data_IF_786302818404
#
_entry.id   IF_786302818404
#
_cell.length_a   1.000
_cell.length_b   1.000
_cell.length_c   1.000
_cell.angle_alpha   90.00
_cell.angle_beta   90.00
_cell.angle_gamma   90.00
#
_symmetry.space_group_name_H-M   'P 1'
#
loop_
_entity.id
_entity.type
_entity.pdbx_description
1 polymer ?
#
# COMPACT_ATOMS: atom_id res chain seq x y z
N UNK A 1 55.03 27.87 63.70
CA UNK A 1 53.24 28.44 64.17
C UNK A 1 53.09 28.21 62.71
N UNK A 2 52.12 27.17 62.50
CA UNK A 2 50.38 27.19 62.54
C UNK A 2 50.42 28.14 61.34
N UNK A 3 49.70 27.36 59.87
CA UNK A 3 48.57 26.13 60.17
C UNK A 3 48.42 25.77 58.55
N UNK A 4 47.96 24.91 58.03
CA UNK A 4 47.23 24.16 57.45
C UNK A 4 46.22 25.07 56.54
N UNK A 5 46.30 24.77 55.23
CA UNK A 5 44.54 24.50 54.24
C UNK A 5 44.32 24.07 52.88
N UNK A 6 44.06 23.15 53.12
CA UNK A 6 43.25 21.94 51.82
C UNK A 6 42.46 22.61 50.87
N UNK A 7 42.48 22.43 49.80
CA UNK A 7 41.50 22.81 49.43
C UNK A 7 41.48 21.53 47.84
N UNK A 8 40.65 20.64 47.60
CA UNK A 8 40.26 19.58 46.43
C UNK A 8 39.69 20.24 45.53
N UNK A 9 40.38 20.01 44.42
CA UNK A 9 39.60 20.72 43.24
C UNK A 9 38.93 19.23 42.47
N UNK A 10 38.20 18.93 41.94
CA UNK A 10 37.64 17.91 41.21
C UNK A 10 37.65 18.04 40.01
N UNK A 11 38.48 17.67 39.18
CA UNK A 11 37.81 17.54 37.54
C UNK A 11 37.21 15.82 37.20
N UNK A 12 36.02 15.92 36.58
CA UNK A 12 35.89 14.78 36.11
C UNK A 12 36.06 14.43 34.56
N UNK A 13 36.37 13.12 34.48
CA UNK A 13 35.97 12.26 33.36
C UNK A 13 36.31 12.37 31.77
N UNK A 14 36.86 11.66 31.28
CA UNK A 14 36.62 10.78 29.78
C UNK A 14 37.27 9.49 29.76
N UNK A 15 36.62 8.41 29.73
CA UNK A 15 36.51 6.81 29.69
C UNK A 15 36.86 6.70 27.89
N UNK A 16 38.43 6.35 27.76
CA UNK A 16 38.63 5.77 26.24
C UNK A 16 38.34 4.14 26.49
N UNK A 17 36.96 3.94 26.59
CA UNK A 17 36.16 2.67 25.66
C UNK A 17 37.05 2.62 24.32
N UNK A 18 37.63 1.94 24.42
CA UNK A 18 37.68 0.87 23.03
C UNK A 18 37.08 -0.16 23.51
N UNK A 19 36.09 -0.69 22.85
CA UNK A 19 36.44 -2.29 22.46
C UNK A 19 35.95 -1.64 20.99
N UNK A 20 36.47 -2.57 20.09
CA UNK A 20 36.13 -2.33 18.91
C UNK A 20 34.33 -3.15 18.29
N UNK A 21 33.60 -2.88 17.55
CA UNK A 21 32.83 -3.59 16.95
C UNK A 21 32.76 -5.38 16.89
N UNK A 22 32.55 -5.96 17.70
CA UNK A 22 32.38 -7.61 17.76
C UNK A 22 32.06 -8.09 16.44
N UNK A 23 32.80 -8.45 15.45
CA UNK A 23 32.27 -8.93 14.24
C UNK A 23 31.11 -10.04 14.86
N UNK A 24 30.19 -9.82 14.58
CA UNK A 24 28.74 -10.49 14.00
C UNK A 24 28.78 -11.90 14.26
N UNK A 25 29.97 -12.18 12.70
CA UNK A 25 30.67 -13.73 12.56
C UNK A 25 31.54 -13.37 12.87
N UNK A 26 32.32 -14.56 12.86
CA UNK A 26 33.78 -14.21 12.56
C UNK A 26 34.48 -14.49 10.90
N UNK A 27 34.83 -13.89 10.13
CA UNK A 27 35.32 -14.43 8.91
C UNK A 27 35.27 -15.55 8.33
N UNK A 28 35.88 -16.54 9.22
CA UNK A 28 35.18 -18.21 8.69
C UNK A 28 34.02 -18.23 8.79
N UNK A 29 33.23 -17.84 9.34
CA UNK A 29 31.41 -18.25 9.18
C UNK A 29 30.89 -17.12 8.44
N UNK A 30 31.67 -16.15 8.43
CA UNK A 30 30.85 -14.85 7.15
C UNK A 30 31.35 -15.81 5.79
N UNK A 31 32.38 -16.10 5.39
CA UNK A 31 32.91 -17.23 4.49
C UNK A 31 32.04 -18.47 3.87
N UNK A 32 31.73 -19.13 5.38
CA UNK A 32 30.64 -20.17 4.90
C UNK A 32 29.31 -19.67 5.07
N UNK A 33 29.23 -18.49 5.26
CA UNK A 33 27.73 -18.81 5.04
C UNK A 33 27.45 -18.50 3.73
N UNK A 34 28.36 -17.58 3.03
CA UNK A 34 28.43 -17.09 1.78
C UNK A 34 28.29 -18.25 0.95
N UNK A 35 29.26 -19.21 1.17
CA UNK A 35 29.15 -20.10 0.61
C UNK A 35 27.87 -21.19 1.45
N UNK A 36 27.28 -21.23 1.93
CA UNK A 36 26.72 -21.79 2.26
C UNK A 36 24.76 -21.10 1.28
N UNK A 37 24.76 -20.21 1.20
CA UNK A 37 24.21 -19.08 0.37
C UNK A 37 23.87 -20.09 -1.33
N UNK A 38 25.52 -19.46 -1.86
CA UNK A 38 25.40 -20.24 -2.83
C UNK A 38 24.87 -21.72 -3.14
N UNK A 39 25.54 -22.44 -2.14
CA UNK A 39 24.84 -23.56 -2.07
C UNK A 39 23.16 -23.96 -2.20
N UNK A 40 22.98 -23.24 -1.39
CA UNK A 40 21.24 -23.24 -1.07
C UNK A 40 20.57 -22.66 -2.77
N UNK A 41 21.19 -22.06 -3.53
CA UNK A 41 21.09 -21.22 -4.13
C UNK A 41 20.97 -22.39 -5.56
N UNK A 42 22.09 -23.26 -5.53
CA UNK A 42 22.16 -24.45 -6.48
C UNK A 42 21.19 -25.55 -6.44
N UNK A 43 21.13 -25.65 -5.11
CA UNK A 43 20.19 -26.97 -4.62
C UNK A 43 18.93 -26.42 -4.88
N UNK A 44 18.32 -25.31 -4.92
CA UNK A 44 17.10 -25.11 -5.04
C UNK A 44 16.78 -24.93 -6.50
N UNK A 45 17.11 -24.34 -7.39
CA UNK A 45 17.57 -24.47 -8.86
C UNK A 45 17.40 -25.70 -9.35
N UNK A 46 18.67 -26.85 -9.06
CA UNK A 46 18.22 -28.41 -9.00
C UNK A 46 16.74 -28.67 -8.71
N UNK A 47 16.43 -28.46 -7.51
CA UNK A 47 15.22 -29.18 -7.41
C UNK A 47 13.85 -28.51 -7.63
N UNK A 48 13.87 -27.39 -7.85
CA UNK A 48 12.91 -26.88 -9.05
C UNK A 48 12.99 -26.87 -10.58
N UNK A 49 14.09 -27.28 -11.05
CA UNK A 49 14.11 -28.08 -12.16
C UNK A 49 13.69 -29.40 -12.31
N UNK A 50 13.94 -30.23 -11.53
CA UNK A 50 13.50 -31.60 -11.46
C UNK A 50 11.44 -31.46 -11.04
N UNK A 51 11.50 -30.56 -10.43
CA UNK A 51 9.74 -30.50 -10.12
C UNK A 51 9.28 -29.97 -11.31
N UNK A 52 9.74 -29.29 -12.61
CA UNK A 52 9.84 -28.80 -13.62
C UNK A 52 9.49 -29.84 -14.65
N UNK A 53 10.31 -30.69 -14.80
CA UNK A 53 10.92 -31.98 -15.56
C UNK A 53 9.41 -32.47 -15.18
N UNK A 54 9.16 -32.91 -13.97
CA UNK A 54 8.00 -33.69 -12.92
C UNK A 54 6.77 -33.06 -13.43
N UNK A 55 6.56 -32.51 -13.39
CA UNK A 55 5.43 -31.40 -13.70
C UNK A 55 4.96 -31.32 -15.20
N UNK A 56 5.48 -31.42 -16.13
CA UNK A 56 5.65 -31.82 -17.66
C UNK A 56 5.22 -33.50 -17.70
N UNK A 57 5.49 -34.27 -16.79
CA UNK A 57 5.24 -35.95 -16.80
C UNK A 57 4.17 -36.19 -15.79
N UNK A 58 3.98 -35.67 -15.44
CA UNK A 58 2.44 -35.92 -14.44
C UNK A 58 1.70 -34.91 -14.29
N UNK A 59 1.56 -34.13 -15.21
CA UNK A 59 0.40 -32.93 -15.21
C UNK A 59 0.15 -32.12 -13.92
N UNK A 60 1.38 -31.68 -13.65
CA UNK A 60 1.74 -31.22 -12.31
C UNK A 60 1.22 -29.43 -13.02
N UNK A 61 0.31 -28.63 -12.29
CA UNK A 61 0.03 -27.40 -12.91
C UNK A 61 1.20 -26.54 -12.00
N UNK A 62 2.13 -25.61 -13.10
CA UNK A 62 3.57 -25.22 -12.67
C UNK A 62 2.99 -23.85 -12.21
N UNK A 63 1.84 -23.22 -12.20
CA UNK A 63 0.88 -22.45 -11.77
C UNK A 63 -0.42 -22.62 -11.12
N UNK A 64 -1.22 -22.55 -10.75
CA UNK A 64 -2.65 -22.21 -10.49
C UNK A 64 -3.35 -21.76 -9.81
N UNK A 65 -4.62 -21.01 -10.07
CA UNK A 65 -5.35 -19.99 -9.77
C UNK A 65 -6.46 -20.72 -8.73
N UNK A 66 -7.00 -20.20 -7.29
CA UNK A 66 -7.59 -20.90 -7.00
C UNK A 66 -9.12 -20.66 -6.49
N UNK A 67 -9.67 -20.82 -6.07
CA UNK A 67 -11.34 -20.78 -5.81
C UNK A 67 -11.37 -18.92 -5.66
N UNK A 68 -10.57 -18.65 -4.76
CA UNK A 68 -10.42 -17.41 -3.99
C UNK A 68 -9.50 -16.29 -4.80
N UNK A 69 -8.80 -17.14 -5.72
CA UNK A 69 -8.29 -15.72 -6.88
C UNK A 69 -6.83 -16.03 -6.24
N UNK A 70 -6.41 -16.83 -5.65
CA UNK A 70 -5.23 -16.78 -5.11
C UNK A 70 -4.09 -17.39 -5.71
N UNK A 71 -3.34 -17.56 -5.81
CA UNK A 71 -1.93 -18.74 -6.74
C UNK A 71 -1.19 -19.30 -6.50
N UNK A 72 -1.10 -20.48 -6.37
CA UNK A 72 -0.54 -21.25 -5.96
C UNK A 72 1.00 -21.91 -7.35
N UNK A 73 2.35 -22.19 -6.69
CA UNK A 73 3.92 -22.00 -7.49
C UNK A 73 3.98 -23.15 -7.29
N UNK A 74 4.58 -24.07 -8.27
CA UNK A 74 5.32 -24.89 -8.19
C UNK A 74 6.66 -24.26 -7.78
N UNK A 75 7.21 -24.62 -6.82
CA UNK A 75 8.97 -24.18 -6.47
C UNK A 75 10.35 -25.26 -6.25
N UNK A 76 9.25 -26.27 -6.26
CA UNK A 76 9.99 -28.25 -6.11
C UNK A 76 9.44 -29.29 -5.87
N UNK A 77 10.36 -30.65 -5.35
CA UNK A 77 9.50 -31.66 -4.70
C UNK A 77 10.53 -31.59 -3.26
N UNK A 78 9.56 -32.60 -2.66
CA UNK A 78 9.61 -32.99 -1.04
C UNK A 78 10.70 -34.19 -1.41
N UNK A 79 11.53 -35.04 -0.42
CA UNK A 79 12.24 -36.11 -0.07
C UNK A 79 11.31 -37.26 -0.98
N UNK A 80 10.54 -36.96 -1.30
CA UNK A 80 9.39 -38.72 -1.88
C UNK A 80 9.06 -38.14 -2.98
N UNK A 81 9.26 -37.00 -3.71
CA UNK A 81 9.25 -36.29 -4.97
C UNK A 81 7.58 -36.19 -5.02
N UNK A 82 7.10 -35.52 -4.17
CA UNK A 82 5.92 -35.04 -4.31
C UNK A 82 5.84 -33.36 -4.41
N UNK A 83 4.90 -32.90 -5.24
CA UNK A 83 5.38 -31.51 -5.72
C UNK A 83 5.31 -30.61 -4.02
N UNK A 84 6.22 -29.47 -4.23
CA UNK A 84 5.57 -28.59 -3.08
C UNK A 84 5.50 -27.12 -3.79
N UNK A 85 3.90 -26.82 -3.35
CA UNK A 85 3.61 -25.39 -3.65
C UNK A 85 3.49 -24.35 -3.00
N UNK A 86 4.06 -23.16 -3.27
CA UNK A 86 3.20 -21.68 -2.60
C UNK A 86 2.45 -21.09 -3.03
N UNK A 87 1.70 -20.44 -2.09
CA UNK A 87 0.38 -19.60 -2.60
C UNK A 87 0.30 -18.55 -2.26
N UNK A 88 0.05 -17.27 -2.85
CA UNK A 88 -0.23 -15.52 -2.35
C UNK A 88 -1.57 -15.35 -1.69
N UNK A 89 -1.98 -14.24 -1.29
CA UNK A 89 -0.51 -13.71 -0.94
C UNK A 89 -0.97 -12.88 0.60
N UNK A 90 0.01 -11.95 0.96
CA UNK A 90 -0.20 -11.21 2.99
C UNK A 90 0.57 -9.65 2.88
N UNK A 91 0.21 -9.05 3.27
CA UNK A 91 0.80 -8.04 4.03
C UNK A 91 2.64 -8.61 4.18
N UNK A 92 3.35 -9.23 4.42
CA UNK A 92 4.49 -9.93 4.01
C UNK A 92 4.61 -9.86 2.80
N UNK A 93 4.28 -10.28 1.77
CA UNK A 93 4.73 -10.23 0.22
C UNK A 93 4.42 -9.04 0.04
N UNK A 94 3.31 -8.24 0.86
CA UNK A 94 3.71 -6.45 -0.19
C UNK A 94 4.80 -5.56 0.80
N UNK A 95 5.34 -5.89 1.70
CA UNK A 95 6.58 -5.65 2.47
C UNK A 95 8.11 -6.37 1.62
N UNK A 96 8.08 -7.05 1.11
CA UNK A 96 8.72 -7.95 0.34
C UNK A 96 8.99 -7.39 -1.19
N UNK A 97 7.45 -6.70 -1.76
CA UNK A 97 7.29 -6.21 -3.02
C UNK A 97 7.57 -4.65 -3.02
N UNK A 98 7.57 -4.23 -1.79
CA UNK A 98 8.23 -2.52 -1.51
C UNK A 98 9.39 -2.59 -1.01
N UNK A 99 10.01 -3.81 -0.75
CA UNK A 99 11.47 -3.85 -0.04
C UNK A 99 11.32 -3.69 1.13
N UNK A 100 10.22 -3.32 1.84
CA UNK A 100 9.77 -2.73 3.45
C UNK A 100 11.07 -4.03 4.55
N UNK A 101 10.82 -5.25 4.14
CA UNK A 101 11.94 -5.77 4.71
C UNK A 101 12.90 -5.80 5.24
N UNK A 102 13.49 -5.17 4.16
CA UNK A 102 15.24 -4.82 4.37
C UNK A 102 15.37 -3.62 5.40
N UNK A 103 14.24 -3.00 5.61
CA UNK A 103 14.66 -2.36 6.87
C UNK A 103 13.93 -2.91 8.01
N UNK A 104 13.85 -3.73 8.06
CA UNK A 104 13.32 -4.50 9.69
C UNK A 104 14.19 -4.79 10.24
N UNK A 105 14.20 -5.48 11.36
CA UNK A 105 15.08 -6.15 12.39
C UNK A 105 15.66 -7.00 11.30
N UNK A 106 16.70 -7.52 11.46
CA UNK A 106 17.45 -8.72 10.50
C UNK A 106 17.43 -8.42 9.01
N UNK A 107 16.49 -7.45 8.63
CA UNK A 107 16.43 -6.87 6.96
C UNK A 107 18.01 -6.58 6.40
N UNK A 108 18.02 -6.86 5.11
CA UNK A 108 19.69 -6.59 4.71
C UNK A 108 20.33 -5.28 4.86
N UNK A 109 19.36 -4.41 5.29
CA UNK A 109 19.67 -3.10 5.44
C UNK A 109 20.44 -2.90 6.44
N UNK A 110 20.10 -3.96 7.66
CA UNK A 110 20.57 -3.61 8.87
C UNK A 110 19.76 -2.38 9.92
N UNK A 111 19.16 -1.71 9.58
CA UNK A 111 18.30 -0.46 10.16
C UNK A 111 17.24 -0.59 11.31
N UNK A 112 16.79 -2.06 11.93
CA UNK A 112 16.16 -2.44 12.38
C UNK A 112 15.02 -1.37 13.06
N UNK A 113 14.31 -1.20 11.86
CA UNK A 113 13.22 -0.12 11.68
C UNK A 113 11.62 -0.90 12.19
N UNK A 114 10.81 -0.13 12.82
CA UNK A 114 9.74 -0.90 12.82
C UNK A 114 8.17 -0.07 12.95
N UNK A 115 8.73 1.52 13.18
CA UNK A 115 7.99 3.01 13.56
C UNK A 115 7.81 2.87 14.99
N UNK A 116 8.07 2.25 15.72
CA UNK A 116 8.35 2.09 17.15
C UNK A 116 8.86 3.38 18.01
N UNK A 117 9.86 4.33 17.14
CA UNK A 117 11.06 5.50 17.84
C UNK A 117 9.77 6.39 18.65
N UNK A 118 10.03 7.04 19.32
CA UNK A 118 9.34 7.95 20.04
C UNK A 118 9.28 9.42 18.75
N UNK A 119 10.34 9.44 17.99
CA UNK A 119 10.64 10.56 16.93
C UNK A 119 9.77 10.71 16.26
N UNK A 120 8.97 9.27 15.78
CA UNK A 120 7.62 9.40 14.80
C UNK A 120 6.54 8.91 15.80
N UNK A 121 6.60 8.86 16.49
CA UNK A 121 5.26 8.95 17.43
C UNK A 121 3.94 9.44 17.20
N UNK A 122 2.86 8.79 17.11
CA UNK A 122 1.79 10.02 16.53
C UNK A 122 2.28 10.93 15.07
N UNK A 123 2.74 10.55 14.41
CA UNK A 123 2.74 11.06 13.33
C UNK A 123 2.24 10.79 12.06
N UNK A 124 1.96 9.51 12.09
CA UNK A 124 1.31 8.90 10.76
C UNK A 124 -0.70 8.81 10.98
N UNK A 125 -1.11 9.72 9.79
CA UNK A 125 -2.23 9.80 9.68
C UNK A 125 -2.70 8.54 7.94
N UNK A 126 -4.21 8.61 8.83
CA UNK A 126 -5.26 7.89 7.77
C UNK A 126 -6.33 8.81 7.37
N UNK A 127 -7.01 9.17 6.45
CA UNK A 127 -8.34 9.55 5.64
C UNK A 127 -8.79 8.65 5.11
N UNK A 128 -9.98 8.16 4.95
CA UNK A 128 -10.72 6.84 4.60
C UNK A 128 -12.07 6.98 4.61
N UNK A 129 -12.97 5.84 3.72
CA UNK A 129 -14.32 5.54 3.57
C UNK A 129 -15.26 5.62 5.03
N UNK A 130 -14.67 5.65 6.38
CA UNK A 130 -15.07 5.68 7.73
C UNK A 130 -14.22 5.30 8.57
N UNK A 131 -14.96 4.65 10.02
CA UNK A 131 -13.97 4.44 11.03
C UNK A 131 -13.12 3.00 11.11
N UNK A 132 -11.78 2.77 11.58
CA UNK A 132 -11.43 1.66 11.81
C UNK A 132 -12.05 1.08 12.87
N UNK A 133 -12.14 -0.62 12.46
CA UNK A 133 -12.58 -1.48 14.04
C UNK A 133 -11.30 -1.11 14.95
N UNK A 134 -11.73 -0.44 16.16
CA UNK A 134 -10.47 -0.83 16.77
C UNK A 134 -10.65 -1.72 17.55
N UNK A 135 -11.10 -2.91 18.00
CA UNK A 135 -11.36 -3.66 18.75
C UNK A 135 -10.44 -4.83 17.78
N UNK A 136 -9.97 -4.64 16.53
CA UNK A 136 -8.87 -5.83 16.07
C UNK A 136 -7.65 -5.90 16.95
N UNK A 137 -7.46 -7.65 17.06
CA UNK A 137 -6.35 -7.92 17.92
C UNK A 137 -5.24 -7.71 17.43
N UNK A 138 -4.91 -6.32 16.06
CA UNK A 138 -4.31 -6.58 14.93
C UNK A 138 -3.47 -5.01 15.85
N UNK A 139 -4.43 -4.04 16.35
CA UNK A 139 -4.20 -2.67 17.16
C UNK A 139 -4.10 -2.78 18.77
N UNK A 140 -4.58 -4.12 19.10
CA UNK A 140 -4.22 -4.50 20.47
C UNK A 140 -2.93 -3.58 20.79
N UNK A 141 -2.72 -2.53 22.09
CA UNK A 141 -1.62 -1.91 22.54
C UNK A 141 -1.39 -0.82 21.57
N UNK A 142 -2.13 -0.20 20.35
CA UNK A 142 -1.76 1.27 19.84
C UNK A 142 -3.05 1.73 20.07
N UNK A 143 -1.94 3.41 20.27
CA UNK A 143 -3.36 4.06 20.13
C UNK A 143 -3.90 4.70 18.54
N UNK A 144 -4.93 3.75 18.01
CA UNK A 144 -5.52 4.06 16.95
C UNK A 144 -6.40 5.29 17.60
N UNK A 145 -7.11 6.42 16.91
CA UNK A 145 -7.01 7.71 17.15
C UNK A 145 -8.61 7.99 15.98
N UNK A 146 -9.93 8.08 16.23
CA UNK A 146 -11.12 9.05 15.18
C UNK A 146 -11.10 10.00 15.85
N UNK A 147 -10.90 11.05 14.78
CA UNK A 147 -10.67 12.54 15.22
C UNK A 147 -12.30 13.26 14.86
N UNK A 148 -12.59 12.26 14.35
CA UNK A 148 -14.27 12.93 13.74
C UNK A 148 -15.32 11.88 14.33
N UNK A 149 -16.41 12.40 13.85
CA UNK A 149 -17.70 11.35 14.80
C UNK A 149 -18.14 10.55 13.47
N UNK A 150 -17.09 10.18 12.76
CA UNK A 150 -17.35 9.19 11.42
C UNK A 150 -17.97 7.72 12.05
N UNK A 151 -19.36 7.37 11.97
CA UNK A 151 -20.11 6.51 12.50
C UNK A 151 -20.24 5.18 12.61
N UNK A 152 -19.36 4.45 10.86
CA UNK A 152 -19.57 3.50 10.42
C UNK A 152 -18.43 3.09 11.01
N UNK A 153 -17.73 1.67 11.00
CA UNK A 153 -16.86 0.66 10.77
C UNK A 153 -16.89 0.34 9.40
N UNK A 154 -15.65 0.16 8.48
CA UNK A 154 -15.35 0.01 7.37
C UNK A 154 -14.28 -0.73 7.19
N UNK A 155 -14.83 -1.66 6.68
CA UNK A 155 -13.89 -3.14 6.44
C UNK A 155 -12.52 -2.63 5.39
N UNK A 156 -12.93 -1.31 4.75
CA UNK A 156 -11.46 -0.95 3.49
C UNK A 156 -10.75 -0.13 4.59
N UNK A 157 -11.38 0.74 5.66
CA UNK A 157 -10.77 1.38 6.24
C UNK A 157 -9.73 0.92 7.22
N UNK A 158 -10.17 -0.03 7.68
CA UNK A 158 -9.88 -1.04 8.56
C UNK A 158 -8.33 -1.96 8.05
N UNK A 159 -8.64 -2.31 6.74
CA UNK A 159 -8.06 -3.05 6.18
C UNK A 159 -6.56 -1.73 5.43
N UNK A 160 -7.05 -1.09 5.32
CA UNK A 160 -5.73 0.26 4.95
C UNK A 160 -4.99 0.50 6.05
N UNK A 161 -5.24 0.69 7.01
CA UNK A 161 -4.96 0.56 8.72
C UNK A 161 -4.30 -0.20 9.30
N UNK A 162 -5.01 -1.44 9.02
CA UNK A 162 -3.96 -3.00 9.24
C UNK A 162 -2.39 -2.95 8.55
N UNK A 163 -2.36 -2.91 7.10
CA UNK A 163 -1.72 -2.52 6.02
C UNK A 163 -0.49 -1.70 6.45
N UNK A 164 -1.07 -0.36 7.23
CA UNK A 164 -0.09 0.46 7.80
C UNK A 164 0.59 -0.35 8.87
N UNK A 165 -0.18 -0.81 10.00
CA UNK A 165 0.63 -0.41 11.31
C UNK A 165 -0.30 -1.50 12.38
N UNK A 166 -0.68 -2.77 11.24
CA UNK A 166 -0.99 -4.14 11.99
C UNK A 166 0.33 -4.82 12.87
N UNK A 167 0.62 -5.00 13.97
CA UNK A 167 1.79 -5.36 15.16
C UNK A 167 2.05 -6.58 14.48
N UNK A 168 1.53 -7.65 13.86
CA UNK A 168 1.23 -8.96 13.40
C UNK A 168 1.41 -9.86 14.12
N UNK A 169 -0.21 -9.87 14.78
CA UNK A 169 -0.23 -11.08 15.48
C UNK A 169 -0.65 -12.31 15.00
N UNK A 170 -1.16 -11.92 13.69
CA UNK A 170 -1.18 -12.91 12.62
C UNK A 170 -0.04 -12.28 11.74
N UNK A 171 1.23 -13.03 11.71
CA UNK A 171 1.98 -12.77 11.07
C UNK A 171 1.64 -12.34 9.46
N UNK A 172 0.75 -13.50 8.47
CA UNK A 172 0.35 -12.64 7.13
C UNK A 172 0.14 -10.78 6.95
N UNK A 173 -0.15 -11.02 8.33
CA UNK A 173 -1.24 -9.57 8.12
C UNK A 173 -0.60 -8.08 8.96
N UNK A 174 0.46 -8.44 9.39
CA UNK A 174 1.96 -7.60 10.40
C UNK A 174 1.64 -6.53 8.99
N UNK A 175 1.76 -5.51 9.41
CA UNK A 175 1.67 -4.06 8.81
C UNK A 175 3.04 -3.04 8.45
N UNK A 176 3.34 -2.56 7.42
CA UNK A 176 4.81 -2.00 7.41
C UNK A 176 4.97 -1.44 8.24
N UNK A 177 4.62 -0.65 9.40
CA UNK A 177 5.20 -0.17 10.05
C UNK A 177 4.17 -0.90 11.36
N UNK A 178 5.02 -2.18 11.56
CA UNK A 178 4.10 -2.77 12.87
C UNK A 178 4.06 -2.88 14.08
N UNK A 179 5.61 -1.92 14.42
CA UNK A 179 5.79 -1.05 15.57
C UNK A 179 5.57 0.14 16.17
N UNK A 180 4.77 0.74 14.90
CA UNK A 180 4.28 2.13 15.24
C UNK A 180 3.10 2.26 16.22
N UNK A 181 3.32 3.39 17.22
CA UNK A 181 2.61 3.16 18.61
C UNK A 181 1.40 3.62 18.27
N UNK A 182 1.03 4.06 17.11
CA UNK A 182 -0.70 4.60 17.16
C UNK A 182 -0.47 5.33 15.38
N UNK A 183 -1.70 5.70 15.08
CA UNK A 183 -2.96 6.20 14.19
C UNK A 183 -3.60 7.27 14.40
N UNK A 184 -3.50 8.26 13.37
CA UNK A 184 -4.36 9.34 13.55
C UNK A 184 -5.25 8.84 12.84
N UNK A 185 -6.43 9.24 12.85
CA UNK A 185 -7.74 8.82 11.71
C UNK A 185 -8.75 9.73 11.59
N UNK A 186 -9.20 9.56 10.48
CA UNK A 186 -10.37 10.28 9.95
C UNK A 186 -11.17 9.81 8.95
N UNK A 187 -12.13 10.23 8.75
CA UNK A 187 -12.79 9.84 7.39
C UNK A 187 -12.42 11.00 6.24
N UNK A 188 -12.50 10.44 5.08
CA UNK A 188 -12.24 11.18 3.62
C UNK A 188 -13.87 12.81 3.88
N UNK A 189 -14.61 12.53 4.87
CA UNK A 189 -15.55 13.97 4.53
C UNK A 189 -14.56 15.16 5.17
N UNK A 190 -14.51 16.45 4.15
CA UNK A 190 -13.49 17.47 4.64
C UNK A 190 -12.23 17.24 4.91
N UNK A 191 -12.21 16.15 4.53
CA UNK A 191 -10.37 15.97 4.20
C UNK A 191 -9.78 16.80 4.48
N UNK A 192 -9.53 18.08 3.07
CA UNK A 192 -8.74 18.83 3.39
C UNK A 192 -8.19 19.89 3.74
N UNK A 193 -9.34 20.41 5.15
CA UNK A 193 -10.01 20.69 5.77
C UNK A 193 -8.96 20.61 6.98
N UNK A 194 -9.17 19.49 7.37
CA UNK A 194 -8.62 18.70 8.76
C UNK A 194 -7.03 17.89 8.80
N UNK A 195 -6.82 17.49 6.92
CA UNK A 195 -5.34 17.63 6.92
C UNK A 195 -4.72 18.61 7.05
N UNK A 196 -5.19 20.14 6.59
CA UNK A 196 -4.46 21.08 6.59
C UNK A 196 -4.34 21.48 8.15
N UNK A 197 -5.52 21.03 8.88
CA UNK A 197 -5.36 21.50 10.47
C UNK A 197 -4.36 20.59 11.33
N UNK A 198 -4.18 19.17 10.49
CA UNK A 198 -2.95 18.21 11.07
C UNK A 198 -1.70 18.33 10.54
N UNK A 199 -1.87 18.61 9.45
CA UNK A 199 0.08 18.81 8.56
C UNK A 199 1.21 18.98 9.21
N UNK A 200 1.07 19.96 10.33
CA UNK A 200 1.98 20.92 11.35
C UNK A 200 2.55 19.62 12.24
N UNK A 201 1.94 18.69 12.33
CA UNK A 201 2.45 17.13 13.67
C UNK A 201 2.35 16.08 12.62
N UNK A 202 2.16 15.90 11.35
CA UNK A 202 2.07 14.76 10.85
C UNK A 202 3.63 14.47 9.92
N UNK A 203 4.03 13.37 9.25
CA UNK A 203 5.10 13.55 8.69
C UNK A 203 4.50 12.55 7.66
N UNK A 204 3.58 11.53 7.54
CA UNK A 204 3.47 10.83 6.57
C UNK A 204 1.37 11.10 6.93
N UNK A 205 0.79 10.62 5.61
CA UNK A 205 -0.85 10.23 5.75
C UNK A 205 -0.82 9.69 4.56
N UNK A 206 -1.70 8.69 4.78
CA UNK A 206 -2.39 7.92 3.53
C UNK A 206 -4.08 8.02 3.03
N UNK A 207 -4.05 8.15 2.14
CA UNK A 207 -5.35 8.57 1.37
C UNK A 207 -5.74 7.90 0.22
N UNK A 208 -6.64 6.81 0.41
CA UNK A 208 -7.09 5.45 -0.15
C UNK A 208 -8.38 5.80 -1.15
N UNK A 209 -8.76 6.71 -1.63
CA UNK A 209 -9.71 7.45 -2.16
C UNK A 209 -9.84 7.93 -3.11
N UNK A 210 -10.17 8.69 -4.11
CA UNK A 210 -10.49 9.36 -5.27
C UNK A 210 -12.10 9.52 -5.73
N UNK A 211 -11.78 10.59 -6.95
CA UNK A 211 -13.05 10.53 -7.68
C UNK A 211 -13.78 9.61 -8.00
N UNK A 212 -14.77 9.31 -8.35
CA UNK A 212 -15.82 8.43 -9.60
C UNK A 212 -15.99 9.45 -10.47
N UNK A 213 -14.74 8.79 -11.76
CA UNK A 213 -14.95 9.53 -12.95
C UNK A 213 -15.29 8.56 -13.96
N UNK A 214 -15.71 8.95 -15.02
CA UNK A 214 -15.89 7.64 -16.49
C UNK A 214 -17.47 6.90 -15.98
N UNK A 215 -16.73 5.76 -16.01
CA UNK A 215 -17.74 4.30 -15.97
C UNK A 215 -17.87 4.14 -14.24
N UNK A 216 -19.03 3.83 -13.51
CA UNK A 216 -18.85 3.63 -12.38
C UNK A 216 -20.21 2.40 -11.95
N UNK A 217 -19.83 0.96 -11.74
CA UNK A 217 -21.08 0.22 -11.49
C UNK A 217 -21.56 0.68 -10.12
N UNK A 218 -22.47 0.74 -10.11
CA UNK A 218 -24.06 1.50 -9.21
C UNK A 218 -24.78 0.22 -8.53
N UNK A 219 -24.24 -0.28 -7.50
CA UNK A 219 -24.86 -1.41 -6.95
C UNK A 219 -25.77 -0.91 -5.88
N UNK A 220 -26.09 0.57 -5.58
CA UNK A 220 -27.20 0.94 -4.67
C UNK A 220 -28.56 1.33 -4.87
N UNK A 221 -28.54 0.83 -6.23
CA UNK A 221 -30.07 0.97 -7.43
C UNK A 221 -30.52 -0.33 -7.51
N UNK A 222 -31.59 -0.59 -7.71
CA UNK A 222 -32.63 -1.85 -8.15
C UNK A 222 -32.84 -1.64 -9.66
N UNK A 223 -32.74 -2.30 -10.73
CA UNK A 223 -31.60 -3.10 -10.94
C UNK A 223 -30.32 -2.02 -10.60
N UNK A 224 -29.15 -3.19 -10.31
CA UNK A 224 -27.76 -2.28 -10.55
C UNK A 224 -27.84 -2.27 -11.98
N UNK A 225 -26.54 -1.15 -12.17
CA UNK A 225 -26.58 -0.98 -13.54
C UNK A 225 -25.12 0.16 -13.92
N UNK A 226 -24.69 0.01 -14.84
CA UNK A 226 -23.46 1.01 -15.53
C UNK A 226 -23.81 2.39 -15.46
N UNK A 227 -23.26 3.36 -14.61
CA UNK A 227 -23.33 4.97 -15.27
C UNK A 227 -22.31 5.43 -15.70
N UNK A 228 -22.56 6.17 -16.59
CA UNK A 228 -21.26 7.35 -16.89
C UNK A 228 -21.83 8.69 -16.18
N UNK A 229 -20.43 9.09 -15.68
CA UNK A 229 -20.23 10.47 -15.23
C UNK A 229 -19.68 11.37 -15.73
N UNK A 230 -19.10 10.95 -16.77
CA UNK A 230 -18.85 12.21 -17.90
C UNK A 230 -20.56 12.98 -18.51
N UNK A 231 -19.83 14.15 -18.60
CA UNK A 231 -21.24 15.02 -19.13
C UNK A 231 -21.61 14.66 -20.65
N UNK A 232 -23.53 14.65 -20.33
CA UNK A 232 -23.50 14.23 -22.17
C UNK A 232 -22.83 14.80 -23.57
N UNK A 233 -22.22 13.82 -24.53
CA UNK A 233 -21.58 14.15 -25.95
C UNK A 233 -19.97 13.70 -25.39
N UNK A 234 -19.75 13.86 -24.40
CA UNK A 234 -18.27 13.69 -23.90
C UNK A 234 -18.11 12.20 -24.53
N UNK A 235 -16.45 12.05 -25.03
CA UNK A 235 -15.94 10.50 -25.00
C UNK A 235 -15.50 9.95 -24.15
N UNK A 236 -14.58 11.09 -22.83
CA UNK A 236 -14.17 10.81 -21.71
C UNK A 236 -14.88 12.02 -20.89
N UNK A 237 -14.39 11.33 -20.05
CA UNK A 237 -14.64 12.22 -18.22
C UNK A 237 -13.37 13.10 -17.68
N UNK A 238 -13.58 14.37 -18.19
CA UNK A 238 -13.10 15.83 -17.89
C UNK A 238 -12.13 15.47 -16.25
N UNK A 239 -12.70 15.01 -15.90
CA UNK A 239 -12.51 15.10 -14.17
C UNK A 239 -10.91 13.87 -14.07
N UNK A 240 -11.21 13.13 -15.58
CA UNK A 240 -9.46 13.03 -15.41
C UNK A 240 -8.05 13.82 -15.72
N UNK A 241 -6.97 13.34 -15.08
CA UNK A 241 -6.33 14.27 -15.72
C UNK A 241 -6.38 15.63 -15.17
N UNK A 242 -7.37 16.04 -14.68
CA UNK A 242 -7.92 17.64 -14.02
C UNK A 242 -7.38 18.03 -13.16
N UNK A 243 -6.14 19.12 -13.10
CA UNK A 243 -6.15 20.18 -12.25
C UNK A 243 -7.18 20.72 -11.81
N UNK A 244 -7.95 20.37 -10.39
CA UNK A 244 -8.86 21.49 -9.95
C UNK A 244 -8.82 22.20 -8.65
N UNK A 245 -9.93 23.10 -8.25
CA UNK A 245 -9.58 23.73 -6.95
C UNK A 245 -9.15 22.53 -5.71
N UNK A 246 -9.52 21.54 -5.33
CA UNK A 246 -9.15 20.57 -4.42
C UNK A 246 -7.86 19.71 -4.50
N UNK A 247 -7.40 19.45 -5.78
CA UNK A 247 -6.14 19.44 -6.26
C UNK A 247 -5.09 20.01 -6.10
N UNK A 248 -5.59 21.35 -6.07
CA UNK A 248 -5.01 22.83 -5.57
C UNK A 248 -4.69 22.83 -3.61
N UNK A 249 -5.46 22.81 -3.18
CA UNK A 249 -5.29 22.54 -2.07
C UNK A 249 -4.71 21.85 -1.52
N UNK A 250 -4.76 20.22 -2.10
CA UNK A 250 -3.81 19.47 -1.70
C UNK A 250 -1.98 19.89 -1.84
N UNK A 251 -1.86 20.67 -3.11
CA UNK A 251 -0.71 21.27 -3.35
C UNK A 251 -0.02 21.90 -2.23
N UNK A 252 -1.00 22.84 -2.03
CA UNK A 252 -0.98 24.03 -1.13
C UNK A 252 -0.58 23.98 0.23
N UNK A 253 -1.62 22.69 1.07
CA UNK A 253 -0.88 22.05 2.54
C UNK A 253 0.30 21.35 2.47
N UNK A 254 0.55 20.42 1.44
CA UNK A 254 1.90 20.43 1.25
C UNK A 254 2.91 21.07 0.95
N UNK A 255 3.20 22.38 0.34
CA UNK A 255 3.81 23.63 0.01
C UNK A 255 4.08 24.19 1.37
N UNK A 256 2.64 24.54 2.41
CA UNK A 256 3.13 25.19 3.36
C UNK A 256 3.80 24.07 4.73
N UNK A 257 3.34 22.81 4.78
CA UNK A 257 4.04 21.65 5.26
C UNK A 257 5.03 20.88 4.63
N UNK A 258 6.16 21.19 4.47
CA UNK A 258 7.25 21.03 3.49
C UNK A 258 7.95 19.55 3.98
N UNK A 259 7.63 18.83 5.24
CA UNK A 259 8.67 17.99 6.15
C UNK A 259 6.77 16.85 5.88
N UNK A 260 5.86 17.04 5.18
CA UNK A 260 4.33 16.44 5.49
C UNK A 260 4.50 15.56 3.99
N UNK A 261 4.27 14.51 4.34
CA UNK A 261 4.09 13.54 2.80
C UNK A 261 2.51 13.14 2.73
N UNK A 262 1.62 13.62 1.92
CA UNK A 262 0.60 13.19 1.27
C UNK A 262 0.56 11.88 0.59
N UNK A 263 0.76 11.07 0.78
CA UNK A 263 0.36 9.71 0.11
C UNK A 263 -1.00 9.01 -0.28
N UNK A 264 -0.91 9.35 -1.73
CA UNK A 264 -2.40 9.28 -2.30
C UNK A 264 -2.81 7.69 -3.44
N UNK A 265 -3.66 6.85 -3.56
CA UNK A 265 -4.13 6.02 -4.34
C UNK A 265 -4.08 6.71 -5.85
N UNK A 266 -3.93 6.15 -6.68
CA UNK A 266 -3.79 6.56 -8.05
C UNK A 266 -5.01 5.90 -8.76
N UNK A 267 -6.43 5.43 -8.42
CA UNK A 267 -7.62 4.68 -8.31
C UNK A 267 -7.42 3.19 -9.22
N UNK A 268 -8.83 3.08 -9.71
CA UNK A 268 -8.84 1.40 -9.79
C UNK A 268 -9.32 1.63 -11.48
N UNK A 269 -9.44 2.44 -12.38
CA UNK A 269 -10.49 3.04 -13.45
C UNK A 269 -10.27 2.46 -14.40
N UNK A 270 -8.91 1.47 -15.26
CA UNK A 270 -8.86 0.58 -15.60
C UNK A 270 -9.94 -0.98 -15.30
N UNK A 271 -10.56 -1.01 -14.03
CA UNK A 271 -11.29 -2.12 -13.83
C UNK A 271 -12.73 -1.71 -14.28
N UNK A 272 -12.69 -0.44 -14.24
CA UNK A 272 -14.35 0.36 -14.33
C UNK A 272 -14.57 0.38 -15.85
N UNK A 273 -14.57 -0.19 -16.93
CA UNK A 273 -14.91 -0.15 -18.10
C UNK A 273 -16.15 0.26 -18.64
N UNK A 274 -16.97 0.38 -17.78
CA UNK A 274 -18.70 0.26 -18.62
C UNK A 274 -19.20 -1.23 -18.80
N UNK A 275 -20.42 -0.96 -19.30
CA UNK A 275 -20.97 -1.96 -20.06
C UNK A 275 -20.47 -2.30 -21.64
N UNK A 276 -21.09 -3.58 -22.49
CA UNK A 276 -20.10 -3.56 -23.54
C UNK A 276 -20.61 -2.26 -24.60
N UNK A 277 -20.40 -1.81 -25.26
CA UNK A 277 -20.81 -0.97 -26.86
C UNK A 277 -22.41 -1.96 -27.13
N UNK A 278 -23.05 -0.98 -27.06
CA UNK A 278 -24.26 -1.54 -27.65
C UNK A 278 -24.98 -1.53 -26.20
N UNK A 279 -24.81 -2.13 -25.44
CA UNK A 279 -25.84 -2.41 -23.93
C UNK A 279 -25.80 -1.04 -23.36
N UNK A 280 -27.13 -1.50 -22.18
CA UNK A 280 -27.70 -0.74 -21.85
C UNK A 280 -26.67 0.43 -21.01
N UNK A 281 -26.77 1.71 -20.56
CA UNK A 281 -26.11 2.44 -19.68
C UNK A 281 -26.82 3.80 -19.15
N UNK A 282 -27.02 3.69 -17.98
CA UNK A 282 -27.24 5.64 -17.38
C UNK A 282 -26.01 6.13 -17.17
N UNK A 283 -26.66 7.75 -17.15
CA UNK A 283 -26.22 9.28 -16.61
C UNK A 283 -26.78 10.46 -16.95
N UNK A 284 -26.18 11.45 -16.90
CA UNK A 284 -26.38 12.39 -16.76
C UNK A 284 -27.53 12.73 -17.78
N UNK A 285 -28.81 13.66 -17.73
CA UNK A 285 -29.83 13.80 -18.58
C UNK A 285 -29.08 14.92 -19.62
N UNK A 286 -28.49 15.81 -18.68
CA UNK A 286 -28.20 16.83 -20.29
C UNK A 286 -26.87 17.66 -19.09
N UNK A 287 -26.23 18.43 -19.75
CA UNK A 287 -24.69 18.97 -19.15
C UNK A 287 -25.55 20.17 -17.99
N UNK A 288 -26.73 20.24 -17.76
CA UNK A 288 -27.05 21.02 -16.57
C UNK A 288 -28.30 19.90 -15.67
N UNK A 289 -28.44 19.05 -15.90
CA UNK A 289 -29.13 18.43 -14.94
C UNK A 289 -28.66 17.48 -14.32
N UNK A 290 -28.35 17.09 -13.07
CA UNK A 290 -27.24 16.20 -12.78
C UNK A 290 -28.63 15.07 -12.37
N UNK A 291 -29.33 14.82 -12.76
CA UNK A 291 -30.40 13.41 -12.72
C UNK A 291 -30.22 12.39 -14.09
N UNK A 292 -29.84 10.95 -13.22
CA UNK A 292 -29.46 9.95 -13.95
C UNK A 292 -30.56 9.33 -14.80
N UNK A 293 -30.50 9.43 -15.50
CA UNK A 293 -31.22 8.50 -16.56
C UNK A 293 -30.95 7.65 -17.62
N UNK A 294 -31.60 6.70 -17.91
CA UNK A 294 -31.15 5.57 -18.95
C UNK A 294 -30.85 6.73 -20.34
N UNK A 295 -29.84 5.94 -21.00
CA UNK A 295 -29.27 6.53 -21.76
C UNK A 295 -29.55 5.72 -23.53
N UNK A 296 -29.66 4.71 -23.23
CA UNK A 296 -29.85 3.48 -24.26
C UNK A 296 -28.55 2.77 -24.27
N UNK A 297 -28.67 2.48 -25.64
CA UNK A 297 -27.25 1.41 -25.77
C UNK A 297 -25.99 2.61 -25.75
N UNK A 298 -25.00 1.79 -25.43
CA UNK A 298 -23.22 2.72 -25.04
C UNK A 298 -23.24 2.98 -26.50
N UNK A 299 -22.71 4.22 -26.82
CA UNK A 299 -21.64 4.46 -28.20
C UNK A 299 -20.65 3.91 -27.90
N UNK A 300 -20.00 3.65 -29.05
CA UNK A 300 -18.81 3.07 -29.46
C UNK A 300 -17.50 4.17 -28.96
N UNK A 301 -17.89 5.56 -29.29
CA UNK A 301 -17.05 6.81 -28.68
C UNK A 301 -16.45 6.92 -27.61
N UNK A 302 -17.45 6.63 -26.31
CA UNK A 302 -17.28 6.57 -25.50
C UNK A 302 -16.07 5.68 -24.94
N UNK A 303 -15.19 6.19 -24.33
CA UNK A 303 -13.69 5.92 -23.47
C UNK A 303 -14.44 4.05 -22.28
N UNK A 304 -13.53 3.44 -22.43
CA UNK A 304 -13.43 2.00 -21.32
C UNK A 304 -12.71 2.74 -20.46
N UNK A 305 -12.51 3.72 -20.55
CA UNK A 305 -11.28 4.11 -19.01
C UNK A 305 -10.04 2.41 -18.85
N UNK A 306 -9.49 1.96 -20.13
CA UNK A 306 -8.10 0.62 -20.46
C UNK A 306 -7.27 1.60 -20.89
N UNK A 307 -7.14 2.77 -21.00
CA UNK A 307 -6.18 3.87 -21.86
C UNK A 307 -5.73 4.42 -20.89
N UNK A 308 -4.83 5.70 -21.47
CA UNK A 308 -3.91 6.61 -20.21
C UNK A 308 -4.83 8.16 -20.14
N UNK A 309 -4.41 8.56 -19.32
CA UNK A 309 -5.48 9.61 -18.81
C UNK A 309 -6.68 8.94 -17.86
N UNK A 310 -6.02 8.42 -16.88
CA UNK A 310 -7.52 7.84 -15.91
C UNK A 310 -7.42 8.01 -14.60
N UNK A 311 -6.50 8.73 -13.90
CA UNK A 311 -6.07 9.32 -12.92
C UNK A 311 -7.41 10.12 -12.41
N UNK A 312 -7.57 10.52 -11.16
CA UNK A 312 -8.78 11.41 -10.85
C UNK A 312 -7.85 12.21 -9.68
N UNK A 313 -8.21 13.20 -8.85
CA UNK A 313 -7.61 13.85 -7.64
C UNK A 313 -8.21 13.02 -6.37
N UNK A 314 -7.35 12.99 -5.68
CA UNK A 314 -6.23 13.72 -4.73
C UNK A 314 -4.94 13.57 -5.90
N UNK A 315 -5.02 11.81 -6.64
CA UNK A 315 -3.13 11.46 -6.66
C UNK A 315 -2.98 12.01 -7.81
N UNK A 316 -3.48 13.37 -9.16
CA UNK A 316 -3.01 13.95 -9.67
C UNK A 316 -2.37 15.31 -9.04
N UNK A 317 -2.34 15.48 -8.16
CA UNK A 317 -1.70 16.67 -7.35
C UNK A 317 -0.35 16.61 -7.55
N UNK A 318 0.58 17.61 -7.57
CA UNK A 318 1.81 17.82 -7.83
C UNK A 318 2.79 17.28 -7.01
N UNK A 319 2.29 17.82 -5.65
CA UNK A 319 3.05 17.91 -4.40
C UNK A 319 2.78 16.36 -3.46
N UNK A 320 2.03 15.87 -4.21
CA UNK A 320 1.16 14.41 -3.29
C UNK A 320 2.35 12.86 -4.26
N UNK A 321 2.63 11.72 -3.31
CA UNK A 321 3.17 10.81 -3.64
C UNK A 321 1.64 9.92 -4.07
N UNK A 322 1.65 9.58 -5.57
CA UNK A 322 0.61 9.16 -6.06
C UNK A 322 0.83 7.90 -6.33
N UNK A 323 0.17 6.48 -6.11
CA UNK A 323 0.52 5.42 -5.93
C UNK A 323 -0.13 4.46 -6.91
N UNK A 324 0.31 3.76 -8.19
CA UNK A 324 -0.43 2.89 -8.56
C UNK A 324 -0.08 1.31 -7.64
N UNK A 325 -1.09 0.16 -8.36
CA UNK A 325 -0.97 -1.00 -7.72
C UNK A 325 0.20 -1.89 -8.92
N UNK A 326 0.79 -2.83 -8.30
CA UNK A 326 1.32 -3.89 -8.93
C UNK A 326 1.17 -5.18 -8.41
N UNK A 327 1.63 -6.57 -9.27
CA UNK A 327 0.99 -7.53 -8.65
C UNK A 327 2.05 -8.08 -7.50
N UNK A 328 1.75 -9.04 -6.78
CA UNK A 328 2.59 -9.50 -5.53
C UNK A 328 3.80 -9.97 -6.54
N UNK A 329 4.88 -9.47 -5.61
CA UNK A 329 6.66 -9.93 -5.18
C UNK A 329 6.82 -10.77 -4.60
N UNK A 330 6.72 -12.25 -4.16
CA UNK A 330 7.13 -12.53 -3.25
C UNK A 330 8.44 -12.57 -2.53
N UNK A 331 9.24 -12.30 -3.82
CA UNK A 331 10.57 -12.57 -3.05
C UNK A 331 11.46 -11.57 -3.79
N UNK A 332 10.35 -9.82 -3.64
CA UNK A 332 10.74 -8.56 -3.93
C UNK A 332 11.26 -8.51 -5.47
N UNK A 333 11.10 -7.10 -6.07
CA UNK A 333 11.55 -6.52 -7.28
C UNK A 333 13.29 -7.06 -7.87
N UNK A 334 13.34 -8.45 -8.03
CA UNK A 334 14.57 -8.59 -8.49
C UNK A 334 14.92 -8.40 -9.52
N UNK A 335 14.09 -8.73 -10.19
CA UNK A 335 14.46 -8.10 -12.23
C UNK A 335 13.00 -7.78 -12.51
N UNK A 336 12.99 -6.40 -13.00
CA UNK A 336 12.15 -5.23 -13.49
C UNK A 336 11.15 -6.42 -14.57
N UNK A 337 11.64 -7.44 -15.14
CA UNK A 337 10.42 -8.08 -16.28
C UNK A 337 9.28 -8.89 -15.50
N UNK A 338 9.15 -8.94 -13.89
CA UNK A 338 8.77 -9.56 -13.40
C UNK A 338 7.59 -8.34 -12.41
N UNK A 339 7.73 -7.54 -12.77
CA UNK A 339 7.20 -6.14 -12.09
C UNK A 339 5.84 -6.40 -12.92
N UNK A 340 4.94 -6.85 -12.89
CA UNK A 340 3.06 -6.27 -13.81
C UNK A 340 2.32 -5.68 -12.58
N UNK A 341 2.07 -4.59 -13.97
CA UNK A 341 0.92 -3.79 -13.14
C UNK A 341 -0.32 -4.50 -13.06
N UNK A 342 -1.07 -4.16 -12.21
CA UNK A 342 -2.49 -4.88 -11.78
C UNK A 342 -3.04 -3.84 -12.69
N UNK A 343 -4.31 -4.76 -13.55
CA UNK A 343 -4.83 -4.76 -14.01
C UNK A 343 -6.16 -3.29 -14.28
N UNK A 344 -6.34 -3.34 -13.37
CA UNK A 344 -7.15 -2.60 -12.65
C UNK A 344 -6.04 -0.93 -12.37
N UNK A 345 -5.06 -1.04 -12.02
CA UNK A 345 -4.77 0.72 -11.75
C UNK A 345 -4.58 1.17 -13.00
N UNK A 346 -4.87 2.51 -12.47
CA UNK A 346 -4.82 3.71 -13.48
C UNK A 346 -3.95 4.31 -13.59
N UNK A 347 -3.36 4.61 -15.11
CA UNK A 347 -2.84 4.96 -15.56
C UNK A 347 -2.40 6.62 -15.58
N UNK A 348 -1.70 7.97 -15.82
CA UNK A 348 -1.95 8.90 -15.97
C UNK A 348 -1.09 8.79 -18.04
N UNK A 349 -0.76 10.06 -17.95
CA UNK A 349 -0.40 11.46 -18.00
C UNK A 349 -1.54 11.80 -17.11
N UNK A 350 -1.23 13.10 -16.23
CA UNK A 350 -2.25 13.82 -16.15
C UNK A 350 -2.91 14.90 -17.70
N UNK A 351 -3.71 15.61 -17.76
CA UNK A 351 -4.33 16.35 -18.73
C UNK A 351 -3.18 17.34 -19.36
N UNK A 352 -2.22 17.74 -18.28
CA UNK A 352 -0.92 18.48 -18.14
C UNK A 352 0.13 18.10 -18.67
N UNK A 353 0.03 16.84 -18.86
CA UNK A 353 1.19 16.21 -19.84
C UNK A 353 2.40 15.41 -18.44
N UNK A 354 1.52 15.70 -16.94
CA UNK A 354 2.35 15.40 -16.20
C UNK A 354 2.22 13.58 -15.72
N UNK A 355 3.18 13.07 -15.42
CA UNK A 355 3.50 11.67 -15.17
C UNK A 355 2.88 10.85 -13.63
N UNK A 356 2.12 10.19 -14.14
CA UNK A 356 1.13 10.11 -12.83
C UNK A 356 1.48 8.51 -12.98
N UNK A 357 0.99 7.29 -11.69
CA UNK A 357 1.19 7.58 -10.67
C UNK A 357 2.72 7.61 -11.00
N UNK A 358 3.20 8.14 -8.93
CA UNK A 358 4.62 8.46 -9.31
C UNK A 358 5.44 7.40 -8.81
N UNK A 359 5.00 6.07 -8.46
CA UNK A 359 5.46 4.90 -7.93
C UNK A 359 4.51 3.98 -7.61
N UNK A 360 4.91 2.64 -7.75
CA UNK A 360 3.69 1.41 -7.28
C UNK A 360 4.12 0.83 -6.34
N UNK A 361 3.39 0.39 -5.79
CA UNK A 361 3.01 -0.76 -4.38
C UNK A 361 2.55 -1.87 -4.46
N UNK A 362 2.07 -2.83 -3.79
CA UNK A 362 1.61 -4.25 -3.80
C UNK A 362 0.26 -4.09 -3.63
N UNK A 363 -0.46 -3.72 -5.05
CA UNK A 363 -2.31 -3.68 -4.36
C UNK A 363 -3.24 -4.81 -4.61
N UNK A 364 -2.65 -6.26 -5.15
CA UNK A 364 -3.33 -7.33 -5.74
C UNK A 364 -3.35 -8.50 -4.53
N UNK A 365 -4.71 -8.76 -3.57
CA UNK A 365 -4.62 -9.73 -3.17
C UNK A 365 -3.84 -9.44 -1.63
N UNK A 366 -4.08 -8.82 -1.07
CA UNK A 366 -3.40 -7.90 0.27
C UNK A 366 -4.10 -8.51 1.52
N UNK A 367 -3.63 -9.48 2.22
CA UNK A 367 -4.34 -9.86 3.58
C UNK A 367 -4.22 -8.68 4.28
N UNK A 368 -4.93 -8.12 5.34
CA UNK A 368 -4.87 -7.22 6.26
C UNK A 368 -5.97 -7.65 7.29
N UNK A 369 -6.35 -6.89 8.41
CA UNK A 369 -7.26 -6.93 9.49
C UNK A 369 -8.57 -6.55 8.17
N UNK A 370 -9.79 -7.32 8.83
CA UNK A 370 -11.06 -7.33 8.71
C UNK A 370 -12.28 -7.10 9.84
N UNK A 371 -13.08 -6.90 9.37
CA UNK A 371 -14.46 -6.20 10.39
C UNK A 371 -15.50 -7.59 10.91
N UNK A 372 -14.92 -8.59 10.35
CA UNK A 372 -16.24 -9.72 10.54
C UNK A 372 -15.93 -10.36 12.24
N UNK A 373 -15.04 -10.30 12.48
CA UNK A 373 -14.51 -10.26 14.13
C UNK A 373 -13.07 -9.94 14.63
N UNK A 374 -13.12 -9.86 16.19
CA UNK A 374 -12.10 -9.12 16.51
C UNK A 374 -10.41 -10.11 16.19
N UNK A 375 -10.28 -11.08 15.29
CA UNK A 375 -9.64 -11.71 14.64
C UNK A 375 -9.45 -11.80 13.20
N UNK A 376 -10.61 -11.13 12.67
CA UNK A 376 -11.10 -11.52 11.07
C UNK A 376 -10.15 -10.65 10.33
N UNK A 377 -9.45 -11.85 9.28
CA UNK A 377 -8.41 -11.15 7.89
C UNK A 377 -8.87 -11.07 7.11
N UNK A 378 -9.06 -10.26 6.06
CA UNK A 378 -9.54 -10.43 4.56
C UNK A 378 -8.63 -9.84 3.85
N UNK A 379 -8.61 -10.23 2.34
CA UNK A 379 -7.74 -10.03 1.28
C UNK A 379 -8.73 -9.30 0.41
N UNK A 380 -7.80 -8.05 0.22
CA UNK A 380 -8.23 -7.00 -1.14
C UNK A 380 -7.51 -6.31 -1.68
N UNK A 381 -7.89 -6.02 -2.95
CA UNK A 381 -7.31 -5.06 -4.13
C UNK A 381 -7.58 -4.13 -4.54
N UNK A 382 -6.61 -3.49 -4.89
CA UNK A 382 -6.71 -2.21 -5.77
C UNK A 382 -5.70 -1.07 -5.15
N UNK A 383 -5.67 0.23 -5.72
CA UNK A 383 -4.48 0.78 -5.51
C UNK A 383 -4.82 1.33 -4.01
N UNK A 384 -5.69 1.12 -3.44
CA UNK A 384 -6.18 1.40 -1.90
C UNK A 384 -5.48 0.78 -1.11
N UNK A 385 -4.77 -0.73 -0.97
CA UNK A 385 -3.87 -1.49 -0.75
C UNK A 385 -2.36 -1.53 -0.99
N UNK A 386 -2.11 -0.85 -2.05
CA UNK A 386 -0.66 -0.27 -2.56
C UNK A 386 -0.29 0.82 -2.13
N UNK A 387 -1.22 1.93 -1.87
CA UNK A 387 -1.46 3.20 -1.22
C UNK A 387 -0.24 3.43 0.41
N UNK A 388 -1.53 2.61 1.22
CA UNK A 388 -0.56 1.62 3.13
C UNK A 388 0.51 1.04 2.90
N UNK A 389 0.67 0.29 1.79
CA UNK A 389 1.59 -0.73 1.73
C UNK A 389 2.89 0.20 1.18
N UNK A 390 2.64 1.03 0.35
CA UNK A 390 3.58 2.18 0.39
C UNK A 390 3.84 3.85 2.05
N UNK A 391 2.73 4.11 2.04
CA UNK A 391 2.80 5.42 3.34
C UNK A 391 3.42 4.45 4.65
N UNK A 392 3.14 3.03 4.71
CA UNK A 392 4.05 2.67 6.01
C UNK A 392 5.73 2.39 5.72
N UNK A 393 5.66 1.87 4.81
CA UNK A 393 7.10 1.49 4.02
C UNK A 393 8.02 3.22 4.36
N UNK A 394 7.33 4.16 3.58
CA UNK A 394 8.02 5.51 3.58
C UNK A 394 7.80 6.06 5.00
N UNK A 395 6.97 5.60 5.98
CA UNK A 395 6.83 5.92 7.50
C UNK A 395 8.42 5.20 8.13
N UNK A 396 9.02 4.46 8.17
CA UNK A 396 10.01 3.81 8.44
C UNK A 396 11.05 4.48 7.97
N UNK A 397 11.05 4.77 6.53
CA UNK A 397 12.43 6.23 6.54
C UNK A 397 12.11 7.08 7.46
N UNK A 398 11.24 7.57 7.62
CA UNK A 398 11.33 8.75 8.77
C UNK A 398 11.77 8.61 10.13
N UNK A 399 11.35 7.22 10.67
CA UNK A 399 12.18 6.51 11.77
C UNK A 399 13.61 6.85 11.50
N UNK A 400 14.42 6.26 10.40
CA UNK A 400 15.97 6.32 10.39
C UNK A 400 15.93 7.75 10.51
#
# INVERSE_FOLDING_TARGET
MIKNFTRILLFLLVIKTIPGFSQLVTDDKRRELNSFSIRLKADFETNRNKAFALAREKGWPILRREKNGGITSLQGTDILGFPIYLKTSDNIIAAATTQTTALYNGGSLGLNLSGSSTNVAGKLGIWDGGKIYPDHQEFAGKTVTMLDNSATISDHTTHVAGTMIAKGTYAPARGMAYGANGLVAYDFDNDASEMAGKAASLLISNHSYGYVAGWSYNTSVTPNRWEWLGLPGDTEDYKFGYYDANTQSYDRIAYNAPYYLIVASAGNNHGETGPAVGETYYGYQSRTSATIVNKGARPANISSNDGYDVITAPAIAKNVLSVGAVNPLPFGPTVSSNIAIASFSSWGPTDDGRIKPDICGDGVNVISAGTAATDAYVAMSGTSMASPNVSGSVFLLQEY
#
